data_IF_222805954607
#
_entry.id   IF_222805954607
#
_cell.length_a   1.000
_cell.length_b   1.000
_cell.length_c   1.000
_cell.angle_alpha   90.00
_cell.angle_beta   90.00
_cell.angle_gamma   90.00
#
_symmetry.space_group_name_H-M   'P 1'
#
loop_
_entity.id
_entity.type
_entity.pdbx_description
1 polymer ?
#
# COMPACT_ATOMS: atom_id res chain seq x y z
N UNK A 1 16.87 15.00 19.90
CA UNK A 1 17.41 13.05 20.70
C UNK A 1 15.52 12.64 20.35
N UNK A 2 14.55 12.78 20.39
CA UNK A 2 13.73 12.29 19.54
C UNK A 2 13.43 12.47 18.06
N UNK A 3 13.34 13.62 18.20
CA UNK A 3 13.47 14.15 16.79
C UNK A 3 13.95 13.46 15.56
N UNK A 4 15.66 12.99 16.17
CA UNK A 4 16.17 12.20 15.16
C UNK A 4 15.95 10.79 14.62
N UNK A 5 15.24 10.17 15.98
CA UNK A 5 14.59 8.82 15.93
C UNK A 5 13.11 8.90 14.85
N UNK A 6 12.49 10.09 15.04
CA UNK A 6 11.25 9.89 14.16
C UNK A 6 11.63 9.98 12.92
N UNK A 7 12.32 11.03 12.69
CA UNK A 7 13.19 10.92 10.69
C UNK A 7 13.56 10.11 10.83
N UNK A 8 14.27 9.13 11.07
CA UNK A 8 15.20 8.03 11.25
C UNK A 8 13.93 6.91 10.34
N UNK A 9 12.95 6.84 11.53
CA UNK A 9 11.79 5.86 11.00
C UNK A 9 10.97 6.31 9.90
N UNK A 10 10.89 7.80 9.58
CA UNK A 10 10.25 8.01 8.65
C UNK A 10 10.96 7.82 6.79
N UNK A 11 12.25 8.20 7.27
CA UNK A 11 12.90 7.56 6.26
C UNK A 11 13.16 6.64 6.08
N UNK A 12 13.49 5.03 6.62
CA UNK A 12 13.54 4.04 7.10
C UNK A 12 12.03 3.64 6.12
N UNK A 13 10.97 3.66 6.40
CA UNK A 13 9.46 3.22 5.84
C UNK A 13 9.30 4.23 4.26
N UNK A 14 9.53 5.03 4.15
CA UNK A 14 9.67 5.78 2.84
C UNK A 14 11.14 4.86 1.77
N UNK A 15 12.03 4.71 2.15
CA UNK A 15 12.80 4.05 1.56
C UNK A 15 12.33 2.07 1.45
N UNK A 16 11.54 2.10 2.50
CA UNK A 16 10.91 0.13 2.06
C UNK A 16 10.00 0.29 1.05
N UNK A 17 8.74 1.26 1.14
CA UNK A 17 8.34 1.75 0.42
C UNK A 17 8.38 1.23 -0.80
N UNK A 18 9.52 2.92 -1.68
CA UNK A 18 10.17 2.52 -2.91
C UNK A 18 10.60 1.86 -3.00
N UNK A 19 11.88 1.01 -2.22
CA UNK A 19 12.53 -0.49 -2.78
C UNK A 19 11.24 -1.44 -3.20
N UNK A 20 10.19 -1.44 -2.52
CA UNK A 20 9.21 -2.82 -2.97
C UNK A 20 8.30 -2.19 -4.26
N UNK A 21 8.35 -1.03 -4.68
CA UNK A 21 7.19 -0.72 -5.67
C UNK A 21 8.79 -0.77 -6.64
N UNK A 22 10.01 0.22 -6.91
CA UNK A 22 10.60 -0.03 -7.36
C UNK A 22 11.07 -1.71 -8.14
N UNK A 23 10.81 -2.80 -7.15
CA UNK A 23 11.04 -4.02 -7.83
C UNK A 23 9.82 -4.56 -8.22
N UNK A 24 8.46 -4.28 -8.03
CA UNK A 24 7.37 -4.21 -8.45
C UNK A 24 7.24 -3.63 -9.62
N UNK A 25 7.59 -2.37 -9.96
CA UNK A 25 8.23 -2.33 -11.63
C UNK A 25 8.38 -2.99 -12.69
N UNK A 26 9.80 -3.70 -11.97
CA UNK A 26 10.89 -4.57 -12.52
C UNK A 26 9.83 -6.02 -13.15
N UNK A 27 9.39 -6.78 -12.40
CA UNK A 27 8.28 -7.68 -12.22
C UNK A 27 6.96 -7.70 -12.75
N UNK A 28 6.37 -6.34 -13.00
CA UNK A 28 5.42 -6.52 -13.78
C UNK A 28 4.99 -6.77 -15.16
N UNK A 29 4.35 -7.83 -15.38
CA UNK A 29 4.02 -8.45 -16.79
C UNK A 29 5.20 -9.85 -16.61
N UNK A 30 5.83 -10.20 -16.02
CA UNK A 30 6.86 -10.92 -15.67
C UNK A 30 7.13 -12.26 -14.75
N UNK A 31 5.99 -11.73 -13.85
CA UNK A 31 6.23 -12.33 -12.34
C UNK A 31 4.44 -13.16 -12.08
N UNK A 32 4.83 -13.97 -12.02
CA UNK A 32 3.00 -14.88 -11.46
C UNK A 32 2.73 -14.07 -10.27
N UNK A 33 1.61 -14.33 -10.28
CA UNK A 33 0.82 -13.72 -9.11
C UNK A 33 1.04 -13.84 -7.59
N UNK A 34 1.76 -15.47 -7.69
CA UNK A 34 1.69 -15.65 -5.96
C UNK A 34 3.50 -14.99 -5.42
N UNK A 35 4.50 -15.15 -6.69
CA UNK A 35 5.56 -14.56 -6.56
C UNK A 35 5.47 -12.91 -6.42
N UNK A 36 4.63 -12.09 -6.53
CA UNK A 36 4.51 -10.89 -6.16
C UNK A 36 3.86 -10.55 -5.28
N UNK A 37 2.87 -11.65 -4.48
CA UNK A 37 2.48 -11.35 -3.21
C UNK A 37 3.54 -11.32 -2.08
N UNK A 38 4.31 -13.03 -2.20
CA UNK A 38 5.36 -13.44 -1.43
C UNK A 38 6.33 -12.56 -1.67
N UNK A 39 6.86 -11.79 -2.61
CA UNK A 39 7.35 -11.22 -2.68
C UNK A 39 7.17 -9.71 -1.59
N UNK A 40 6.02 -8.94 -2.09
CA UNK A 40 5.76 -7.72 -1.13
C UNK A 40 5.63 -7.88 0.21
N UNK A 41 4.72 -9.53 0.62
CA UNK A 41 4.28 -9.60 2.25
C UNK A 41 6.19 -10.11 3.08
N UNK A 42 6.74 -10.32 2.18
CA UNK A 42 8.05 -10.71 3.15
C UNK A 42 9.08 -9.68 2.74
N UNK A 43 8.94 -8.64 2.07
CA UNK A 43 9.65 -7.48 2.10
C UNK A 43 9.18 -6.44 3.15
N UNK A 44 7.60 -6.28 3.20
CA UNK A 44 7.23 -5.34 4.27
C UNK A 44 7.36 -5.71 5.65
N UNK A 45 7.23 -7.30 5.80
CA UNK A 45 7.45 -7.78 7.22
C UNK A 45 8.36 -7.58 7.56
N UNK A 46 9.76 -8.06 6.80
CA UNK A 46 11.25 -8.05 6.85
C UNK A 46 11.73 -6.34 7.44
N UNK A 47 11.47 -5.58 6.36
CA UNK A 47 11.78 -3.98 6.72
C UNK A 47 10.93 -3.58 7.36
N UNK A 48 9.74 -3.37 7.81
CA UNK A 48 8.83 -2.79 8.47
C UNK A 48 8.01 -3.40 9.73
N UNK A 49 8.44 -4.39 9.86
CA UNK A 49 7.98 -5.64 10.44
C UNK A 49 6.21 -5.74 10.37
N UNK A 50 5.75 -4.83 8.76
CA UNK A 50 4.52 -4.59 8.74
C UNK A 50 4.14 -6.02 7.82
N UNK A 51 2.97 -6.55 8.78
CA UNK A 51 2.05 -7.79 8.06
C UNK A 51 0.94 -7.27 7.41
N UNK A 52 0.77 -7.05 6.20
CA UNK A 52 0.11 -6.36 5.28
C UNK A 52 -1.93 -7.09 5.67
N UNK A 53 -1.88 -8.19 5.52
CA UNK A 53 -3.24 -9.28 5.91
C UNK A 53 -4.12 -8.80 7.39
N UNK A 54 -2.96 -9.23 8.50
CA UNK A 54 -3.40 -8.50 9.76
C UNK A 54 -3.45 -6.49 9.28
N UNK A 55 -2.72 -5.47 9.11
CA UNK A 55 -3.29 -4.38 9.10
C UNK A 55 -3.97 -4.01 8.50
N UNK A 56 -4.33 -4.50 7.12
CA UNK A 56 -5.82 -4.44 6.25
C UNK A 56 -7.08 -4.83 6.75
N UNK A 57 -7.35 -5.94 7.90
CA UNK A 57 -8.11 -6.39 8.26
C UNK A 57 -8.53 -5.90 9.56
N UNK A 58 -7.95 -4.25 10.32
CA UNK A 58 -8.28 -3.32 10.72
C UNK A 58 -9.02 -2.17 10.53
N UNK A 59 -9.98 -1.83 11.09
CA UNK A 59 -10.86 -0.52 10.63
C UNK A 59 -9.94 0.75 10.48
N UNK A 60 -9.47 0.98 11.63
CA UNK A 60 -8.33 1.88 11.60
C UNK A 60 -7.15 1.83 11.10
N UNK A 61 -6.85 1.07 9.97
CA UNK A 61 -5.51 0.73 9.46
C UNK A 61 -4.73 1.85 8.98
N UNK A 62 -4.89 2.88 8.44
CA UNK A 62 -4.67 4.18 8.11
C UNK A 62 -3.63 4.79 9.38
N UNK A 63 -4.89 4.71 10.27
CA UNK A 63 -4.53 5.58 11.51
C UNK A 63 -2.96 5.05 12.28
N UNK A 64 -3.13 3.29 12.10
CA UNK A 64 -1.68 2.28 12.50
C UNK A 64 -0.32 2.63 11.88
N UNK A 65 -0.74 2.70 10.12
CA UNK A 65 0.42 3.14 9.33
C UNK A 65 1.02 4.47 9.82
N UNK A 66 0.39 5.33 9.36
CA UNK A 66 0.93 6.38 10.22
C UNK A 66 1.50 7.18 11.55
N UNK A 67 0.54 6.66 12.47
CA UNK A 67 1.25 6.24 13.83
C UNK A 67 2.76 5.04 14.14
N UNK A 68 2.33 3.96 13.99
CA UNK A 68 3.13 2.86 14.43
C UNK A 68 4.32 2.77 13.13
N UNK A 69 3.78 3.20 11.55
CA UNK A 69 4.91 2.76 10.68
C UNK A 69 5.31 3.86 9.95
N UNK A 70 5.12 5.03 10.35
CA UNK A 70 5.44 6.69 10.21
C UNK A 70 5.32 7.00 9.03
N UNK A 71 4.28 6.11 7.99
CA UNK A 71 3.89 6.68 7.15
C UNK A 71 3.28 8.59 6.72
N UNK A 72 3.98 8.82 5.38
CA UNK A 72 3.59 9.90 5.64
C UNK A 72 2.57 9.65 4.04
N UNK A 73 2.27 11.10 3.98
CA UNK A 73 0.62 10.90 3.08
C UNK A 73 1.92 10.46 1.47
N UNK A 74 2.74 10.63 0.93
CA UNK A 74 3.52 9.94 -0.24
C UNK A 74 3.85 8.42 0.42
N UNK A 75 3.78 8.30 1.18
CA UNK A 75 4.19 6.49 1.64
C UNK A 75 3.08 5.75 1.72
N UNK A 76 1.91 6.25 2.03
CA UNK A 76 0.57 6.02 1.76
C UNK A 76 0.01 5.77 0.05
N UNK A 77 0.52 6.64 -0.15
CA UNK A 77 0.12 7.30 -2.33
C UNK A 77 0.84 5.80 -2.40
N UNK A 78 1.86 5.72 -2.60
CA UNK A 78 2.51 4.58 -2.97
C UNK A 78 2.28 3.14 -2.28
N UNK A 79 1.79 3.08 -1.46
CA UNK A 79 1.55 1.92 -0.66
C UNK A 79 -0.18 1.63 -1.41
N UNK A 80 -0.44 2.61 -1.74
CA UNK A 80 -2.11 1.87 -2.40
C UNK A 80 -1.35 1.72 -4.07
N UNK A 81 -0.42 2.43 -4.30
CA UNK A 81 0.04 1.46 -6.00
C UNK A 81 0.19 0.43 -5.76
N UNK A 82 0.98 -0.22 -4.35
CA UNK A 82 1.69 -1.59 -3.99
C UNK A 82 0.27 -2.64 -4.04
N UNK A 83 -0.48 -2.14 -3.62
CA UNK A 83 -1.77 -2.85 -3.30
C UNK A 83 -2.57 -3.33 -4.74
N UNK A 84 -2.62 -1.87 -5.37
CA UNK A 84 -3.17 -1.92 -6.87
C UNK A 84 -2.41 -3.05 -7.56
N UNK A 85 -1.37 -3.06 -7.40
CA UNK A 85 -0.25 -4.39 -8.24
C UNK A 85 -0.66 -5.54 -7.65
N UNK A 86 -1.00 -5.85 -6.37
CA UNK A 86 -1.06 -7.17 -6.05
C UNK A 86 -2.37 -7.45 -6.38
N UNK A 87 -3.25 -6.41 -6.33
CA UNK A 87 -4.60 -6.95 -6.74
C UNK A 87 -4.75 -7.33 -8.05
N UNK A 88 -3.89 -6.19 -9.16
CA UNK A 88 -4.14 -6.82 -10.29
C UNK A 88 -3.23 -7.77 -11.25
N UNK A 89 -2.03 -8.83 -10.12
CA UNK A 89 -1.59 -9.33 -10.62
C UNK A 89 -2.44 -11.18 -10.12
N UNK A 90 -3.46 -10.89 -9.07
CA UNK A 90 -4.28 -12.01 -8.53
C UNK A 90 -5.77 -11.73 -9.85
N UNK A 91 -6.19 -13.10 -10.07
CA UNK A 91 -7.17 -13.10 -10.89
C UNK A 91 -8.39 -13.61 -9.86
N UNK A 92 -8.68 -13.73 -8.50
CA UNK A 92 -9.59 -14.38 -7.19
C UNK A 92 -10.85 -13.04 -7.45
N UNK A 93 -11.60 -13.39 -7.20
CA UNK A 93 -12.41 -12.29 -6.53
C UNK A 93 -12.49 -13.13 -4.45
N UNK A 94 -11.56 -13.67 -4.01
CA UNK A 94 -11.70 -13.75 -2.50
C UNK A 94 -11.53 -12.68 -1.29
N UNK A 95 -11.90 -12.98 -0.40
CA UNK A 95 -11.86 -11.68 0.64
C UNK A 95 -10.77 -11.06 0.75
N UNK A 96 -9.80 -11.35 0.41
CA UNK A 96 -8.52 -11.33 0.47
C UNK A 96 -8.16 -9.41 -0.62
N UNK A 97 -8.41 -10.64 -1.75
CA UNK A 97 -8.33 -9.41 -2.99
C UNK A 97 -9.31 -8.25 -2.87
N UNK A 98 -10.53 -8.85 -2.30
CA UNK A 98 -11.43 -7.32 -1.60
C UNK A 98 -11.26 -6.45 -0.55
N UNK A 99 -10.53 -6.94 0.19
CA UNK A 99 -9.83 -6.06 1.30
C UNK A 99 -8.39 -5.56 0.92
N UNK A 100 -8.02 -5.53 -0.54
CA UNK A 100 -6.94 -5.36 -0.58
C UNK A 100 -8.12 -3.42 -1.94
N UNK A 101 -8.80 -3.96 -2.45
CA UNK A 101 -9.81 -3.05 -3.33
C UNK A 101 -10.49 -1.74 -2.22
N UNK A 102 -10.36 -2.63 -1.28
CA UNK A 102 -11.16 -1.41 0.02
C UNK A 102 -10.09 -0.58 0.70
N UNK A 103 -8.72 -1.21 1.23
CA UNK A 103 -7.87 -0.53 1.16
C UNK A 103 -7.63 0.56 0.48
N UNK A 104 -7.35 0.24 -0.53
CA UNK A 104 -7.06 1.64 -1.48
C UNK A 104 -8.15 2.49 -1.75
N UNK A 105 -9.28 2.06 -1.76
CA UNK A 105 -10.24 3.12 -2.20
C UNK A 105 -9.97 4.26 -0.37
N UNK A 106 -9.84 3.62 0.73
CA UNK A 106 -10.06 3.76 2.23
C UNK A 106 -8.45 4.99 1.53
N UNK A 107 -7.67 4.66 1.57
CA UNK A 107 -6.10 5.51 1.58
C UNK A 107 -6.77 6.80 0.88
N UNK A 108 -6.93 6.70 -0.57
CA UNK A 108 -7.41 7.80 -1.20
C UNK A 108 -8.27 8.52 -0.80
N UNK A 109 -9.38 8.11 -0.48
CA UNK A 109 -10.09 9.04 0.38
C UNK A 109 -9.68 10.17 1.38
N UNK A 110 -9.01 9.09 2.39
CA UNK A 110 -8.03 9.39 3.83
C UNK A 110 -7.11 10.77 2.93
N UNK A 111 -6.82 10.66 1.71
CA UNK A 111 -5.32 11.61 0.77
C UNK A 111 -6.68 12.84 -0.12
N UNK A 112 -7.24 12.76 -0.06
CA UNK A 112 -8.25 13.33 -0.92
C UNK A 112 -8.50 14.46 0.22
N UNK A 113 -9.38 14.22 1.52
CA UNK A 113 -9.46 14.92 2.74
C UNK A 113 -8.49 15.63 3.07
N UNK A 114 -7.35 15.64 3.08
CA UNK A 114 -5.91 16.44 3.12
C UNK A 114 -5.46 16.95 2.25
N UNK A 115 -6.32 17.27 1.29
CA UNK A 115 -6.41 17.96 0.08
C UNK A 115 -4.64 17.79 -1.19
N UNK A 116 -4.62 16.49 -0.66
CA UNK A 116 -3.41 16.23 -1.99
C UNK A 116 -4.43 15.67 -3.29
N UNK A 117 -3.64 16.32 -3.95
CA UNK A 117 -4.25 16.66 -5.20
C UNK A 117 -4.56 15.42 -6.08
N UNK A 118 -4.98 14.79 -6.54
CA UNK A 118 -5.50 13.78 -7.82
C UNK A 118 -4.89 13.81 -8.90
N UNK A 119 -4.26 12.51 -8.90
CA UNK A 119 -3.55 12.12 -10.62
C UNK A 119 -4.82 11.59 -11.22
N UNK A 120 -4.64 11.72 -12.99
CA UNK A 120 -5.80 11.18 -13.64
C UNK A 120 -5.92 9.19 -13.22
N UNK A 121 -4.67 9.13 -13.25
CA UNK A 121 -4.58 7.48 -13.24
C UNK A 121 -5.27 7.21 -11.48
N UNK A 122 -5.13 8.20 -10.76
CA UNK A 122 -6.02 7.35 -9.13
C UNK A 122 -7.62 7.56 -9.45
N UNK A 123 -8.00 8.67 -10.59
CA UNK A 123 -9.54 8.48 -10.41
C UNK A 123 -9.96 6.93 -11.21
N UNK A 124 -8.72 6.34 -12.43
CA UNK A 124 -9.13 5.40 -13.12
C UNK A 124 -9.35 4.43 -11.84
N UNK A 125 -8.03 4.00 -10.87
CA UNK A 125 -8.21 3.11 -9.88
C UNK A 125 -9.66 2.93 -9.53
N UNK A 126 -10.08 3.92 -8.90
CA UNK A 126 -10.92 4.71 -7.64
C UNK A 126 -11.96 3.90 -8.84
N UNK A 127 -12.71 4.29 -9.63
CA UNK A 127 -13.80 3.92 -10.78
C UNK A 127 -13.69 2.03 -10.94
N UNK A 128 -12.55 1.61 -10.79
CA UNK A 128 -11.93 0.36 -11.11
C UNK A 128 -12.74 -0.25 -9.58
N UNK A 129 -11.53 0.20 -8.51
CA UNK A 129 -12.85 -0.57 -7.37
C UNK A 129 -13.94 -0.50 -7.12
N UNK A 130 -14.72 0.94 -7.44
CA UNK A 130 -15.78 0.33 -7.26
C UNK A 130 -16.80 -0.65 -7.96
N UNK A 131 -16.13 -1.47 -8.87
CA UNK A 131 -16.27 -2.53 -9.18
C UNK A 131 -16.93 -3.62 -8.50
N UNK A 132 -15.83 -3.77 -7.32
CA UNK A 132 -15.81 -5.62 -6.35
C UNK A 132 -16.77 -5.48 -5.51
N UNK A 133 -17.35 -3.56 -4.89
CA UNK A 133 -18.75 -3.67 -3.91
C UNK A 133 -19.85 -3.24 -4.52
#
# INVERSE_FOLDING_TARGET
MMDDYITKEVSKTRAAVESVLKRLSQLSGKAASAEIHDYVKTEMSGKLGLDIDSILSKDDFISTLVSKFHFDNDDLNRFAEILYTMLKADEGKDEVHNAYARAIVKINKWLEEKGITFSATRHYVLEEMNRYF
#
